data_IF_026727859064
#
_entry.id   IF_026727859064
#
_cell.length_a   1.000
_cell.length_b   1.000
_cell.length_c   1.000
_cell.angle_alpha   90.00
_cell.angle_beta   90.00
_cell.angle_gamma   90.00
#
_symmetry.space_group_name_H-M   'P 1'
#
loop_
_entity.id
_entity.type
_entity.pdbx_description
1 polymer ?
#
# COMPACT_ATOMS: atom_id res chain seq x y z
N UNK A 1 -4.75 -8.97 -0.90
CA UNK A 1 -5.76 -8.31 -1.10
C UNK A 1 -6.59 -8.44 -2.07
N UNK A 2 -7.90 -9.35 -2.09
CA UNK A 2 -9.69 -8.87 -2.99
C UNK A 2 -9.97 -7.82 -3.28
N UNK A 3 -10.05 -7.24 -4.78
CA UNK A 3 -10.50 -5.99 -5.05
C UNK A 3 -10.05 -4.91 -4.77
N UNK A 4 -8.64 -4.55 -4.77
CA UNK A 4 -7.79 -3.93 -4.71
C UNK A 4 -6.34 -4.09 -5.50
N UNK A 5 -5.96 -2.87 -6.08
CA UNK A 5 -4.53 -2.69 -6.66
C UNK A 5 -3.59 -1.69 -6.08
N UNK A 6 -2.51 -1.93 -6.49
CA UNK A 6 -1.03 -1.07 -6.42
C UNK A 6 -1.53 0.08 -7.33
N UNK A 7 -1.67 1.28 -6.64
CA UNK A 7 -1.29 2.82 -7.90
C UNK A 7 0.14 3.43 -6.72
N UNK A 8 0.20 4.09 -7.92
CA UNK A 8 1.19 5.20 -7.61
C UNK A 8 0.63 6.95 -7.86
N UNK A 9 -0.40 6.90 -6.90
CA UNK A 9 -1.15 8.34 -7.10
C UNK A 9 -1.02 8.75 -5.46
N UNK A 10 -0.46 9.14 -5.00
CA UNK A 10 -0.36 9.37 -3.48
C UNK A 10 0.39 10.26 -3.60
N UNK A 11 0.47 11.97 -3.75
CA UNK A 11 1.56 12.54 -3.82
C UNK A 11 2.42 12.32 -2.66
N UNK A 12 3.90 12.38 -2.53
CA UNK A 12 5.33 12.30 -1.97
C UNK A 12 5.04 13.08 -1.36
N UNK A 13 5.68 13.10 0.31
CA UNK A 13 5.85 14.12 1.48
C UNK A 13 6.65 15.74 0.81
N UNK A 14 7.14 15.75 0.18
CA UNK A 14 8.13 16.66 -0.20
C UNK A 14 7.93 17.01 -1.91
N UNK A 15 6.41 16.60 -2.08
CA UNK A 15 5.19 17.37 -3.02
C UNK A 15 6.02 16.65 -4.40
N UNK A 16 6.89 15.97 -4.63
CA UNK A 16 7.96 15.41 -5.86
C UNK A 16 7.21 13.88 -6.34
N UNK A 17 6.09 13.68 -7.06
CA UNK A 17 5.95 12.70 -7.78
C UNK A 17 5.28 11.79 -6.91
N UNK A 18 5.22 10.99 -7.16
CA UNK A 18 3.89 9.85 -6.41
C UNK A 18 4.42 8.89 -5.58
N UNK A 19 3.72 8.52 -4.62
CA UNK A 19 4.05 6.79 -4.22
C UNK A 19 2.91 5.90 -3.84
N UNK A 20 3.28 4.86 -3.25
CA UNK A 20 2.10 3.99 -3.58
C UNK A 20 1.17 4.07 -2.79
N UNK A 21 -0.17 3.60 -2.70
CA UNK A 21 -1.21 3.60 -2.58
C UNK A 21 -2.18 2.49 -2.93
N UNK A 22 -2.60 1.54 -2.00
CA UNK A 22 -3.69 0.67 -2.25
C UNK A 22 -5.53 1.19 -2.53
N UNK A 23 -5.65 1.29 -3.86
CA UNK A 23 -6.90 1.41 -4.58
C UNK A 23 -7.83 0.25 -4.67
N UNK A 24 -9.05 0.33 -3.75
CA UNK A 24 -10.27 -0.14 -3.46
C UNK A 24 -10.84 -0.33 -5.11
N UNK A 25 -10.87 -1.05 -6.28
CA UNK A 25 -11.64 -0.86 -7.15
C UNK A 25 -12.95 -1.79 -7.16
N UNK A 26 -12.94 -3.29 -6.31
CA UNK A 26 -13.91 -3.46 -6.36
C UNK A 26 -14.32 -4.79 -7.27
N UNK A 27 -13.23 -4.79 -8.01
CA UNK A 27 -13.69 -5.65 -9.25
C UNK A 27 -12.91 -7.48 -8.77
N UNK A 28 -13.25 -8.37 -8.88
CA UNK A 28 -12.93 -9.43 -8.03
C UNK A 28 -11.57 -10.22 -8.76
N UNK A 29 -11.43 -9.74 -10.28
CA UNK A 29 -9.77 -10.13 -10.84
C UNK A 29 -8.80 -9.20 -10.26
N UNK A 30 -8.82 -8.06 -9.36
CA UNK A 30 -8.11 -7.34 -8.74
C UNK A 30 -7.21 -8.46 -7.38
N UNK A 31 -5.97 -8.25 -7.09
CA UNK A 31 -5.25 -8.75 -6.27
C UNK A 31 -4.65 -7.85 -6.09
N UNK A 32 -4.15 -7.39 -4.51
CA UNK A 32 -3.34 -6.76 -4.04
C UNK A 32 -2.83 -7.38 -3.32
N UNK A 33 -1.03 -8.58 -3.38
CA UNK A 33 -0.46 -8.95 -3.01
C UNK A 33 -0.16 -8.10 -1.85
N UNK A 34 0.50 -8.73 -0.46
CA UNK A 34 0.51 -8.05 0.82
C UNK A 34 1.68 -8.84 1.64
N UNK A 35 2.43 -8.46 2.57
CA UNK A 35 2.99 -8.88 3.47
C UNK A 35 2.49 -8.49 5.16
N UNK A 36 1.98 -9.24 5.81
CA UNK A 36 1.04 -9.64 6.83
C UNK A 36 2.65 -9.09 8.00
N UNK A 37 2.26 -8.37 9.41
CA UNK A 37 3.24 -8.00 10.25
C UNK A 37 2.35 -7.98 11.54
N UNK A 38 3.03 -8.59 12.84
CA UNK A 38 2.02 -8.76 14.25
C UNK A 38 2.68 -7.42 14.80
N UNK A 39 1.96 -6.50 15.34
CA UNK A 39 2.64 -5.27 15.71
C UNK A 39 1.72 -4.83 17.03
N UNK A 40 2.60 -4.49 18.28
CA UNK A 40 1.46 -3.97 19.64
C UNK A 40 1.21 -3.03 19.12
N UNK A 41 0.73 -1.89 20.13
CA UNK A 41 -0.32 -1.01 19.74
C UNK A 41 0.98 0.53 19.53
N UNK A 42 1.74 0.33 20.63
CA UNK A 42 2.91 1.13 20.56
C UNK A 42 3.51 1.41 19.53
N UNK A 43 3.76 0.34 18.63
CA UNK A 43 4.80 -0.18 17.69
C UNK A 43 3.81 0.34 16.20
N UNK A 44 2.24 0.20 16.21
CA UNK A 44 1.25 0.35 15.58
C UNK A 44 1.25 2.27 15.69
N UNK A 45 1.17 3.14 16.72
CA UNK A 45 1.46 4.22 17.18
C UNK A 45 2.44 4.96 16.55
N UNK A 46 3.71 4.42 16.25
CA UNK A 46 4.79 4.68 15.65
C UNK A 46 5.02 4.64 14.45
N UNK A 47 3.62 3.38 13.37
CA UNK A 47 3.79 3.63 12.51
C UNK A 47 2.74 4.89 11.79
N UNK A 48 1.49 5.14 12.53
CA UNK A 48 1.38 6.48 12.38
C UNK A 48 1.99 7.15 11.83
N UNK A 49 2.94 7.50 12.55
CA UNK A 49 4.12 8.68 12.61
C UNK A 49 4.94 8.82 11.09
N UNK A 50 5.32 7.29 10.62
CA UNK A 50 6.07 7.06 9.71
C UNK A 50 5.03 7.44 8.34
N UNK A 51 3.71 7.28 8.57
CA UNK A 51 2.86 7.00 7.38
C UNK A 51 2.40 8.45 7.53
N UNK A 52 2.34 9.61 8.82
CA UNK A 52 1.73 11.02 8.72
C UNK A 52 0.53 10.77 8.66
N UNK A 53 -0.09 9.65 9.44
CA UNK A 53 -1.78 9.41 9.69
C UNK A 53 -2.21 10.36 10.36
N UNK A 54 -2.98 11.28 10.10
CA UNK A 54 -4.57 11.17 9.36
C UNK A 54 -4.46 11.80 8.22
N UNK A 55 -2.68 12.87 8.37
CA UNK A 55 -2.79 13.80 6.87
C UNK A 55 -2.30 13.28 5.71
N UNK A 56 -1.90 12.06 5.56
CA UNK A 56 -1.19 11.82 4.57
C UNK A 56 -2.08 10.27 4.04
N UNK A 57 -1.89 9.90 5.26
CA UNK A 57 -2.66 8.20 4.68
C UNK A 57 -3.69 8.30 6.07
N UNK A 58 -5.13 7.85 5.86
CA UNK A 58 -5.96 7.02 6.41
C UNK A 58 -5.39 5.71 6.96
N UNK A 59 -5.14 5.83 8.26
CA UNK A 59 -5.58 3.95 8.94
C UNK A 59 -6.60 4.04 8.68
N UNK A 60 -6.87 2.49 8.14
CA UNK A 60 -8.21 1.54 8.55
C UNK A 60 -8.08 0.02 8.53
N UNK A 61 -9.42 -0.84 8.54
CA UNK A 61 -8.94 -2.25 9.28
C UNK A 61 -9.77 -2.48 7.74
N UNK A 62 -9.11 -3.67 7.22
CA UNK A 62 -9.51 -4.68 6.39
C UNK A 62 -9.78 -5.84 6.65
N UNK A 63 -10.22 -6.92 5.90
CA UNK A 63 -10.20 -8.35 5.99
C UNK A 63 -9.64 -8.87 5.14
N UNK A 64 -8.23 -9.48 5.42
CA UNK A 64 -7.17 -9.95 4.46
C UNK A 64 -7.39 -11.40 4.40
N UNK A 65 -7.43 -12.02 3.48
CA UNK A 65 -7.88 -13.48 3.14
C UNK A 65 -6.80 -14.04 3.42
N UNK A 66 -6.44 -15.43 4.15
CA UNK A 66 -5.40 -16.26 4.29
C UNK A 66 -5.84 -17.49 3.90
N UNK A 67 -4.74 -18.36 3.78
CA UNK A 67 -5.01 -19.29 2.83
C UNK A 67 -5.94 -20.28 3.38
N UNK A 68 -7.03 -20.70 2.46
CA UNK A 68 -8.60 -21.35 2.47
C UNK A 68 -9.64 -20.39 3.03
N UNK A 69 -10.54 -20.60 4.05
CA UNK A 69 -11.51 -19.93 3.90
C UNK A 69 -11.44 -18.77 5.01
N UNK A 70 -9.93 -18.62 5.68
CA UNK A 70 -9.71 -18.00 6.87
C UNK A 70 -9.69 -16.24 6.73
N UNK A 71 -10.58 -15.02 6.83
CA UNK A 71 -9.75 -13.66 7.04
C UNK A 71 -9.23 -13.00 8.35
N UNK A 72 -8.55 -12.34 8.04
CA UNK A 72 -7.50 -11.78 9.09
C UNK A 72 -7.62 -10.20 9.38
N UNK A 73 -8.41 -9.45 10.46
CA UNK A 73 -8.16 -8.31 10.38
C UNK A 73 -7.11 -8.02 10.39
N UNK A 74 -6.29 -6.61 9.40
CA UNK A 74 -5.27 -5.99 9.15
C UNK A 74 -5.42 -4.59 9.37
N UNK A 75 -4.67 -3.80 9.99
CA UNK A 75 -4.44 -2.32 9.70
C UNK A 75 -4.25 -2.26 8.81
N UNK A 76 -4.09 -0.82 7.66
CA UNK A 76 -3.61 -0.83 6.27
C UNK A 76 -3.50 1.22 6.18
N UNK A 77 -3.10 1.80 5.44
CA UNK A 77 -2.53 2.82 5.45
C UNK A 77 -3.23 2.76 3.76
N UNK A 78 -4.06 4.24 3.17
CA UNK A 78 -5.03 4.63 2.45
C UNK A 78 -4.72 5.69 1.85
N UNK A 79 -4.47 6.12 0.91
CA UNK A 79 -3.74 7.43 1.03
C UNK A 79 -4.90 8.32 0.99
N UNK A 80 -4.77 9.38 1.43
CA UNK A 80 -5.54 10.88 1.85
C UNK A 80 -6.33 11.37 0.71
N UNK A 81 -7.67 11.26 0.90
CA UNK A 81 -8.13 11.58 -0.51
C UNK A 81 -7.89 13.31 -1.46
N UNK A 82 -7.08 14.35 -0.36
CA UNK A 82 -6.62 15.31 -0.30
C UNK A 82 -4.93 15.19 -0.48
N UNK A 83 -4.57 14.04 -1.05
CA UNK A 83 -3.21 13.94 -1.13
C UNK A 83 -2.56 12.83 -2.35
N UNK A 84 -3.96 12.52 -2.93
CA UNK A 84 -4.09 12.37 -4.06
C UNK A 84 -3.85 12.90 -5.39
N UNK A 85 -2.98 12.34 -6.29
CA UNK A 85 -2.94 13.54 -7.27
C UNK A 85 -2.07 12.13 -8.89
N UNK A 86 -1.33 13.22 -9.80
CA UNK A 86 -1.04 12.88 -10.56
C UNK A 86 0.45 12.84 -10.79
N UNK A 87 0.86 11.87 -11.34
CA UNK A 87 2.72 11.97 -11.11
C UNK A 87 3.02 10.46 -11.63
N UNK A 88 4.80 10.55 -11.22
CA UNK A 88 5.32 8.72 -11.26
C UNK A 88 6.11 9.15 -9.73
N UNK A 89 6.18 7.86 -9.25
CA UNK A 89 7.50 7.45 -8.60
C UNK A 89 8.76 7.38 -9.25
N UNK A 90 9.34 8.45 -8.22
CA UNK A 90 11.05 8.14 -8.67
C UNK A 90 11.61 6.63 -8.73
N UNK A 91 12.53 6.05 -9.78
CA UNK A 91 13.18 5.21 -9.81
C UNK A 91 13.57 4.37 -9.00
N UNK A 92 14.07 5.45 -7.99
CA UNK A 92 14.85 4.76 -6.48
C UNK A 92 13.33 4.70 -5.93
N UNK A 93 12.84 4.84 -5.76
CA UNK A 93 11.20 4.63 -4.84
C UNK A 93 10.56 3.31 -5.68
N UNK A 94 10.70 3.15 -6.93
CA UNK A 94 10.25 1.85 -7.20
C UNK A 94 11.04 0.89 -7.54
N UNK A 95 12.22 0.98 -6.87
CA UNK A 95 13.41 -0.23 -7.35
C UNK A 95 13.74 -0.94 -5.43
N UNK A 96 13.12 0.19 -4.22
CA UNK A 96 12.97 0.02 -3.12
C UNK A 96 11.65 -0.61 -3.25
N UNK A 97 9.83 -0.26 -3.44
CA UNK A 97 9.52 -1.68 -4.08
C UNK A 97 9.86 -2.66 -4.74
N UNK A 98 10.27 -2.56 -5.68
CA UNK A 98 10.86 -4.23 -6.02
C UNK A 98 11.57 -4.88 -5.15
N UNK A 99 12.19 -4.58 -4.22
CA UNK A 99 13.38 -5.23 -3.87
C UNK A 99 12.35 -5.68 -2.24
N UNK A 100 11.21 -4.90 -1.85
CA UNK A 100 10.78 -5.16 -0.66
C UNK A 100 9.44 -6.91 -1.50
N UNK A 101 9.31 -6.78 -2.61
CA UNK A 101 8.09 -7.46 -3.13
C UNK A 101 9.42 -8.93 -3.18
N UNK A 102 10.47 -8.29 -3.92
CA UNK A 102 11.43 -10.17 -3.45
C UNK A 102 11.78 -10.87 -2.26
N UNK A 103 12.13 -9.70 -1.21
CA UNK A 103 12.26 -9.76 0.21
C UNK A 103 10.83 -10.67 0.53
N UNK A 104 9.91 -10.17 0.27
CA UNK A 104 8.74 -11.04 0.45
C UNK A 104 8.23 -12.13 0.17
N UNK A 105 9.46 -12.50 -0.89
CA UNK A 105 8.71 -14.02 -1.63
C UNK A 105 7.95 -13.64 -2.71
N UNK A 106 6.78 -12.40 -3.07
CA UNK A 106 6.16 -11.75 -3.89
C UNK A 106 7.00 -11.44 -5.20
N UNK A 107 5.97 -11.72 -6.73
CA UNK A 107 5.97 -10.97 -7.74
C UNK A 107 6.24 -9.80 -7.93
N UNK A 108 7.26 -8.77 -7.92
CA UNK A 108 6.64 -7.65 -8.01
C UNK A 108 5.86 -7.31 -8.91
N UNK A 109 5.54 -5.67 -8.64
CA UNK A 109 4.43 -5.07 -9.76
C UNK A 109 5.42 -4.87 -11.30
N UNK A 110 4.73 -5.22 -12.39
CA UNK A 110 5.15 -4.97 -14.00
C UNK A 110 5.33 -3.84 -13.84
N UNK A 111 6.26 -3.30 -14.38
CA UNK A 111 6.54 -2.04 -14.07
C UNK A 111 6.46 -1.57 -15.61
N UNK A 112 6.05 -1.77 -16.16
CA UNK A 112 5.75 -1.91 -18.16
C UNK A 112 4.24 -1.98 -18.30
N UNK A 113 3.26 -1.89 -16.83
CA UNK A 113 2.07 -1.97 -17.22
C UNK A 113 1.28 -0.33 -17.03
N UNK A 114 1.72 0.25 -16.89
CA UNK A 114 1.94 1.79 -16.63
C UNK A 114 1.41 1.82 -15.33
N UNK A 115 1.96 2.74 -14.78
CA UNK A 115 1.38 3.29 -13.06
C UNK A 115 0.81 4.78 -13.52
#
# INVERSE_FOLDING_TARGET
>A
MPGYRLAFNKTAFDGNGTVANAVWTGRPEDRLPVRIATLTPDQLHIMDGFERAPAHYLRTLVDVPLNGDRTLPCHIYLGHPDRLGEGRPSEAYLQHIVTGYAEAGLEPPDPSAGY
#
